data_IF_154597309809
#
_entry.id   IF_154597309809
#
_cell.length_a   1.000
_cell.length_b   1.000
_cell.length_c   1.000
_cell.angle_alpha   90.00
_cell.angle_beta   90.00
_cell.angle_gamma   90.00
#
_symmetry.space_group_name_H-M   'P 1'
#
loop_
_entity.id
_entity.type
_entity.pdbx_description
1 polymer ?
#
# COMPACT_ATOMS: atom_id res chain seq x y z
N UNK A 1 0.60 -17.71 15.82
CA UNK A 1 0.73 -16.74 14.45
C UNK A 1 0.51 -15.58 14.79
N UNK A 2 1.42 -14.50 14.27
CA UNK A 2 1.38 -12.91 14.96
C UNK A 2 0.58 -11.96 13.57
N UNK A 3 -0.79 -11.58 14.14
CA UNK A 3 -1.52 -11.09 12.89
C UNK A 3 -0.65 -9.32 12.45
N UNK A 4 0.42 -9.19 12.76
CA UNK A 4 1.55 -8.08 12.66
C UNK A 4 2.46 -8.89 11.06
N UNK A 5 2.46 -10.00 11.32
CA UNK A 5 3.42 -10.28 10.14
C UNK A 5 2.31 -10.51 9.04
N UNK A 6 1.29 -11.05 8.87
CA UNK A 6 -0.02 -11.51 7.82
C UNK A 6 -0.30 -10.15 7.45
N UNK A 7 -0.16 -8.62 8.07
CA UNK A 7 -0.70 -7.52 7.58
C UNK A 7 0.22 -7.03 6.99
N UNK A 8 1.49 -6.79 7.36
CA UNK A 8 2.95 -6.88 6.77
C UNK A 8 2.88 -7.56 4.98
N UNK A 9 3.06 -8.89 5.13
CA UNK A 9 2.88 -9.44 3.68
C UNK A 9 1.99 -9.21 2.89
N UNK A 10 0.70 -8.88 3.15
CA UNK A 10 -0.64 -8.17 2.66
C UNK A 10 -0.23 -6.53 1.86
N UNK A 11 0.22 -5.91 2.66
CA UNK A 11 0.78 -4.87 2.30
C UNK A 11 1.95 -4.62 1.13
N UNK A 12 3.06 -5.34 0.96
CA UNK A 12 3.50 -5.41 0.12
C UNK A 12 3.41 -6.40 -1.06
N UNK A 13 2.66 -7.27 -0.86
CA UNK A 13 1.79 -7.83 -2.04
C UNK A 13 0.95 -7.22 -3.02
N UNK A 14 0.09 -6.09 -1.88
CA UNK A 14 -0.75 -5.11 -2.56
C UNK A 14 -0.03 -4.04 -3.63
N UNK A 15 1.22 -3.63 -3.22
CA UNK A 15 2.11 -2.85 -3.42
C UNK A 15 2.98 -3.38 -4.57
N UNK A 16 3.40 -4.86 -4.78
CA UNK A 16 3.69 -5.45 -5.89
C UNK A 16 2.69 -5.28 -7.01
N UNK A 17 1.17 -5.57 -6.46
CA UNK A 17 0.41 -6.01 -7.83
C UNK A 17 0.22 -4.36 -8.08
N UNK A 18 -0.24 -3.33 -7.02
CA UNK A 18 -0.31 -2.11 -7.56
C UNK A 18 0.75 -1.59 -9.04
N UNK A 19 2.05 -2.09 -8.63
CA UNK A 19 3.35 -1.49 -9.17
C UNK A 19 3.35 -2.71 -10.78
N UNK A 20 2.91 -3.67 -10.99
CA UNK A 20 2.29 -4.71 -11.83
C UNK A 20 1.62 -3.49 -12.55
N UNK A 21 0.01 -3.08 -11.91
CA UNK A 21 -1.14 -2.72 -12.42
C UNK A 21 -0.38 -1.30 -13.66
N UNK A 22 0.63 -0.39 -13.16
CA UNK A 22 1.60 0.27 -13.50
C UNK A 22 2.05 0.02 -14.74
N UNK A 23 2.91 -0.77 -14.52
CA UNK A 23 3.58 -1.77 -15.97
C UNK A 23 2.75 -2.04 -16.78
N UNK A 24 1.82 -2.75 -16.77
CA UNK A 24 1.08 -3.31 -17.63
C UNK A 24 0.26 -1.96 -18.69
N UNK A 25 -0.26 -0.95 -17.68
CA UNK A 25 -0.73 0.43 -18.08
C UNK A 25 0.04 1.08 -18.91
N UNK A 26 1.07 1.42 -18.69
CA UNK A 26 2.79 1.56 -19.60
C UNK A 26 2.78 0.99 -20.87
N UNK A 27 2.75 -0.46 -20.70
CA UNK A 27 2.89 -1.73 -21.92
C UNK A 27 1.77 -1.36 -22.71
N UNK A 28 0.58 -0.97 -22.24
CA UNK A 28 -1.11 -0.85 -23.31
C UNK A 28 -1.03 0.52 -24.04
N UNK A 29 -0.04 1.60 -22.97
CA UNK A 29 0.39 2.68 -23.53
C UNK A 29 1.15 2.58 -25.01
N UNK A 30 2.33 2.33 -25.02
CA UNK A 30 3.29 1.85 -25.75
C UNK A 30 2.96 0.90 -26.83
N UNK A 31 2.15 -0.10 -26.69
CA UNK A 31 1.67 -0.43 -27.67
C UNK A 31 0.45 -0.43 -28.85
N UNK A 32 -0.49 0.90 -28.03
CA UNK A 32 -1.27 1.81 -28.86
C UNK A 32 -0.74 3.09 -29.60
N UNK A 33 0.70 3.34 -28.98
CA UNK A 33 1.10 4.47 -30.35
C UNK A 33 1.80 3.69 -31.53
N UNK A 34 2.33 2.82 -32.07
CA UNK A 34 2.48 1.75 -33.32
C UNK A 34 0.91 1.78 -33.79
N UNK A 35 -0.19 1.03 -33.03
CA UNK A 35 -1.44 0.96 -33.42
C UNK A 35 -1.97 2.65 -34.34
N UNK A 36 -1.82 3.25 -33.23
CA UNK A 36 -2.00 4.55 -33.61
C UNK A 36 -1.56 5.34 -35.13
N UNK A 37 -0.52 4.58 -35.27
CA UNK A 37 0.58 4.82 -36.56
C UNK A 37 -0.03 4.23 -37.82
N UNK A 38 -0.15 3.08 -37.50
CA UNK A 38 -0.82 2.24 -38.31
C UNK A 38 -1.92 2.67 -39.01
N UNK A 39 -3.13 2.72 -37.88
CA UNK A 39 -4.19 3.24 -38.29
C UNK A 39 -4.08 4.64 -38.99
N UNK A 40 -3.41 5.26 -38.76
CA UNK A 40 -3.48 6.44 -39.62
C UNK A 40 -2.95 6.01 -40.59
N UNK A 41 -1.59 5.17 -41.06
CA UNK A 41 -1.47 5.02 -42.92
C UNK A 41 -2.70 3.98 -43.29
N UNK A 42 -3.27 3.69 -42.51
CA UNK A 42 -4.23 2.26 -43.41
C UNK A 42 -5.32 3.15 -43.90
N UNK A 43 -5.48 4.54 -42.99
CA UNK A 43 -6.31 5.21 -43.38
C UNK A 43 -6.17 6.60 -44.68
N UNK A 44 -4.89 6.46 -44.71
CA UNK A 44 -4.39 7.14 -45.73
C UNK A 44 -4.62 6.00 -47.21
N UNK A 45 -3.94 4.86 -46.96
CA UNK A 45 -3.98 3.54 -47.81
C UNK A 45 -5.49 3.21 -48.31
N UNK A 46 -6.52 3.34 -47.17
CA UNK A 46 -7.98 3.49 -47.88
C UNK A 46 -8.63 4.34 -48.67
N UNK A 47 -7.81 6.05 -49.17
CA UNK A 47 -8.70 6.93 -49.20
C UNK A 47 -8.70 6.37 -51.58
N UNK A 48 -7.95 5.99 -52.25
CA UNK A 48 -8.22 5.92 -53.18
C UNK A 48 -9.49 4.21 -53.39
N UNK A 49 -9.74 3.53 -51.99
CA UNK A 49 -10.61 2.30 -52.10
C UNK A 49 -12.12 3.06 -51.97
N UNK A 50 -12.21 3.90 -51.25
CA UNK A 50 -13.51 4.40 -50.70
C UNK A 50 -13.43 5.93 -51.20
N UNK A 51 -14.30 5.90 -52.01
CA UNK A 51 -14.63 7.42 -52.62
C UNK A 51 -15.27 8.36 -51.20
N UNK A 52 -16.12 7.59 -50.53
CA UNK A 52 -16.75 8.69 -49.53
C UNK A 52 -15.63 9.26 -48.33
N UNK A 53 -14.14 8.45 -48.32
CA UNK A 53 -13.66 8.69 -47.49
C UNK A 53 -12.60 9.87 -48.27
N UNK A 54 -12.62 9.86 -49.40
CA UNK A 54 -11.82 10.35 -50.14
C UNK A 54 -12.25 12.33 -50.20
N UNK A 55 -13.54 12.13 -50.21
CA UNK A 55 -14.50 13.37 -50.13
C UNK A 55 -14.15 13.97 -49.38
N UNK A 56 -13.84 13.32 -48.23
CA UNK A 56 -14.74 13.75 -46.73
C UNK A 56 -13.00 13.67 -45.55
N UNK A 57 -12.37 13.34 -46.81
CA UNK A 57 -10.69 12.81 -45.94
C UNK A 57 -10.22 13.44 -44.82
N UNK A 58 -10.14 15.13 -44.64
CA UNK A 58 -9.84 15.82 -43.73
C UNK A 58 -10.88 15.63 -42.38
N UNK A 59 -12.31 15.55 -42.59
CA UNK A 59 -13.53 15.53 -41.45
C UNK A 59 -12.97 13.74 -40.42
N UNK A 60 -12.44 13.14 -41.36
CA UNK A 60 -12.00 11.36 -41.20
C UNK A 60 -11.04 11.27 -40.31
N UNK A 61 -9.75 12.06 -40.76
CA UNK A 61 -8.52 12.55 -40.21
C UNK A 61 -8.98 13.20 -39.15
N UNK A 62 -9.79 14.32 -38.86
CA UNK A 62 -10.09 15.11 -37.76
C UNK A 62 -10.74 14.06 -36.27
N UNK A 63 -11.60 13.27 -37.11
CA UNK A 63 -12.31 12.62 -36.11
C UNK A 63 -11.79 10.83 -35.42
N UNK A 64 -10.27 10.86 -36.64
CA UNK A 64 -9.62 9.98 -36.23
C UNK A 64 -8.11 10.32 -34.70
N UNK A 65 -7.70 11.73 -35.06
CA UNK A 65 -6.93 12.58 -34.05
C UNK A 65 -8.14 13.13 -32.71
N UNK A 66 -9.14 13.26 -33.02
CA UNK A 66 -9.97 13.54 -31.42
C UNK A 66 -10.32 12.16 -31.06
N UNK A 67 -10.44 11.14 -31.66
CA UNK A 67 -10.71 9.57 -30.99
C UNK A 67 -9.43 9.34 -29.98
N UNK A 68 -7.98 9.84 -30.69
CA UNK A 68 -6.56 9.19 -29.97
C UNK A 68 -6.32 10.08 -29.31
N UNK A 69 -7.56 11.41 -28.93
CA UNK A 69 -6.85 12.57 -28.04
C UNK A 69 -7.45 11.73 -26.77
N UNK A 70 -9.13 11.74 -27.05
CA UNK A 70 -9.81 10.99 -26.10
C UNK A 70 -9.23 10.27 -25.36
N UNK A 71 -9.05 8.89 -26.31
CA UNK A 71 -8.40 7.48 -25.57
C UNK A 71 -6.81 8.04 -25.06
N UNK A 72 -6.15 9.14 -25.68
CA UNK A 72 -5.34 9.70 -24.35
C UNK A 72 -5.50 10.02 -23.18
N UNK A 73 -6.09 10.88 -23.46
CA UNK A 73 -7.19 11.76 -22.02
C UNK A 73 -7.31 10.32 -20.94
N UNK A 74 -8.60 9.55 -21.43
CA UNK A 74 -8.77 8.17 -20.59
C UNK A 74 -7.46 7.48 -20.16
N UNK A 75 -6.56 7.15 -20.68
CA UNK A 75 -5.50 6.84 -20.34
C UNK A 75 -4.34 7.32 -19.50
N UNK A 76 -4.05 8.89 -19.29
CA UNK A 76 -3.77 9.57 -18.75
C UNK A 76 -4.40 9.80 -17.30
N UNK A 77 -5.87 9.78 -17.35
CA UNK A 77 -6.29 9.72 -16.05
C UNK A 77 -6.61 8.50 -15.47
N UNK A 78 -6.66 7.21 -16.06
CA UNK A 78 -5.99 5.99 -15.68
C UNK A 78 -4.88 5.77 -14.69
N UNK A 79 -3.99 6.71 -15.51
CA UNK A 79 -2.57 6.46 -14.92
C UNK A 79 -2.39 7.34 -13.82
N UNK A 80 -2.76 8.52 -14.06
CA UNK A 80 -3.13 9.58 -12.76
C UNK A 80 -3.72 8.51 -11.52
N UNK A 81 -4.86 8.57 -11.25
CA UNK A 81 -5.52 7.10 -10.53
C UNK A 81 -4.65 6.11 -10.16
N UNK A 82 -3.83 5.46 -10.90
CA UNK A 82 -2.78 4.50 -10.52
C UNK A 82 -1.59 5.08 -10.00
N UNK A 83 -1.15 6.18 -10.79
CA UNK A 83 -0.20 6.73 -9.27
C UNK A 83 -0.14 7.21 -7.84
N UNK A 84 -1.21 8.15 -8.27
CA UNK A 84 -2.18 8.58 -6.69
C UNK A 84 -2.23 6.85 -5.73
N UNK A 85 -2.71 6.09 -6.39
CA UNK A 85 -3.17 4.62 -4.91
C UNK A 85 -1.73 4.21 -4.60
N UNK A 86 -0.87 4.11 -5.38
CA UNK A 86 0.63 3.67 -4.98
C UNK A 86 1.60 4.77 -4.22
N UNK A 87 1.24 5.79 -4.68
CA UNK A 87 1.99 7.35 -3.22
C UNK A 87 1.37 7.07 -1.88
N UNK A 88 -0.21 6.94 -1.90
CA UNK A 88 -1.21 6.85 -1.27
C UNK A 88 -0.76 5.05 0.03
N UNK A 89 -0.75 3.90 -0.89
CA UNK A 89 -0.33 2.76 -0.44
C UNK A 89 1.52 2.71 -0.05
N UNK A 90 2.21 3.78 -0.79
CA UNK A 90 3.35 4.01 0.21
C UNK A 90 3.35 4.64 1.28
N UNK A 91 2.30 5.45 1.47
CA UNK A 91 2.38 6.36 2.78
C UNK A 91 2.35 5.39 3.66
N UNK A 92 0.64 4.73 3.55
CA UNK A 92 0.34 3.71 4.67
C UNK A 92 1.26 3.26 5.41
N UNK A 93 1.99 2.21 4.50
CA UNK A 93 3.28 1.28 4.78
C UNK A 93 4.26 1.95 5.96
N UNK A 94 4.59 2.96 5.29
CA UNK A 94 5.47 3.85 5.85
C UNK A 94 4.97 4.25 7.41
N UNK A 95 3.51 4.75 7.68
CA UNK A 95 3.17 5.36 8.51
C UNK A 95 3.13 3.64 9.37
N UNK A 96 2.52 3.03 8.79
CA UNK A 96 1.98 1.76 10.16
C UNK A 96 3.42 0.70 10.43
N UNK A 97 4.48 0.65 9.32
CA UNK A 97 5.71 0.92 9.82
C UNK A 97 6.37 1.26 11.32
N UNK A 98 5.97 2.65 11.07
CA UNK A 98 6.35 3.26 12.54
C UNK A 98 5.63 2.97 13.62
N UNK A 99 4.12 2.66 13.74
CA UNK A 99 3.43 2.43 14.73
C UNK A 99 4.14 1.06 15.25
N UNK A 100 4.32 0.27 14.06
CA UNK A 100 4.89 -1.12 14.81
C UNK A 100 6.13 -0.90 15.26
N UNK A 101 6.94 0.03 14.98
CA UNK A 101 8.17 -0.25 15.97
C UNK A 101 7.80 0.45 17.10
N UNK A 102 6.97 1.18 17.55
CA UNK A 102 6.49 1.65 18.38
C UNK A 102 5.58 0.65 19.35
N UNK A 103 5.08 0.05 19.14
CA UNK A 103 4.30 -1.29 19.72
C UNK A 103 5.15 -2.47 19.92
N UNK A 104 6.36 -2.62 19.14
CA UNK A 104 6.87 -3.50 19.51
C UNK A 104 8.13 -3.02 20.81
N UNK A 105 8.41 -1.89 20.60
CA UNK A 105 9.37 -1.42 21.74
C UNK A 105 8.55 -1.13 23.09
N UNK A 106 6.69 -0.57 23.17
CA UNK A 106 6.17 -0.93 24.62
C UNK A 106 5.91 -2.74 24.95
N UNK A 107 5.89 -3.54 24.08
CA UNK A 107 5.55 -4.87 24.34
C UNK A 107 6.53 -5.37 25.11
N UNK A 108 8.01 -5.28 24.34
CA UNK A 108 9.64 -5.58 25.27
C UNK A 108 9.68 -4.81 26.59
N UNK A 109 9.29 -3.13 26.64
CA UNK A 109 8.83 -3.04 28.03
C UNK A 109 8.01 -3.37 29.03
N UNK A 110 7.00 -3.80 28.27
CA UNK A 110 6.05 -4.38 29.01
C UNK A 110 6.36 -5.73 30.09
N UNK A 111 7.28 -6.77 29.05
CA UNK A 111 7.89 -7.99 29.55
C UNK A 111 8.86 -7.91 30.41
N UNK A 112 9.88 -6.81 30.09
CA UNK A 112 10.84 -6.71 31.11
C UNK A 112 10.14 -6.33 32.20
N UNK A 113 9.13 -5.22 32.05
CA UNK A 113 8.45 -5.00 33.68
C UNK A 113 7.81 -5.79 34.14
N UNK A 114 7.46 -6.69 33.42
CA UNK A 114 6.67 -8.79 34.10
C UNK A 114 7.48 -8.94 34.86
N UNK A 115 8.64 -9.26 34.02
CA UNK A 115 9.64 -10.03 33.83
C UNK A 115 10.71 -9.19 35.73
N UNK A 116 10.50 -8.08 35.78
CA UNK A 116 11.25 -7.25 36.80
C UNK A 116 9.92 -7.86 38.50
N UNK A 117 8.98 -7.78 38.14
CA UNK A 117 7.76 -7.92 38.91
C UNK A 117 7.75 -9.11 39.33
N UNK A 118 7.89 -9.89 38.64
CA UNK A 118 8.08 -11.67 38.70
C UNK A 118 9.70 -12.03 39.68
N UNK A 119 10.60 -11.11 39.41
CA UNK A 119 11.86 -10.87 40.31
C UNK A 119 11.88 -10.83 41.49
N UNK A 120 11.00 -9.72 41.99
CA UNK A 120 11.05 -9.10 43.42
C UNK A 120 10.18 -9.68 43.82
N UNK A 121 8.75 -10.02 43.26
CA UNK A 121 8.14 -11.28 44.13
C UNK A 121 8.36 -12.18 44.40
N UNK A 122 9.43 -13.04 43.73
CA UNK A 122 10.68 -14.41 43.91
C UNK A 122 11.70 -13.71 45.46
N UNK A 123 12.45 -12.90 45.30
CA UNK A 123 12.88 -12.27 46.47
C UNK A 123 11.93 -12.15 47.70
N UNK A 124 10.78 -11.37 47.33
CA UNK A 124 10.14 -11.70 48.55
C UNK A 124 9.63 -12.52 49.46
N UNK A 125 9.76 -13.94 48.56
CA UNK A 125 9.00 -14.95 48.64
C UNK A 125 10.06 -15.65 49.63
N UNK A 126 11.22 -15.17 48.79
CA UNK A 126 12.63 -15.75 49.55
C UNK A 126 12.67 -15.13 51.30
N UNK A 127 12.39 -13.97 51.14
CA UNK A 127 12.65 -13.20 52.77
C UNK A 127 11.97 -13.96 54.25
N UNK A 128 12.62 -14.27 55.00
CA UNK A 128 11.99 -14.86 55.99
C UNK A 128 10.87 -14.74 56.32
N UNK A 129 9.88 -14.70 56.25
CA UNK A 129 8.73 -14.13 56.93
C UNK A 129 9.24 -14.00 58.82
N UNK A 130 9.72 -13.19 58.84
CA UNK A 130 9.79 -12.89 60.42
C UNK A 130 8.36 -11.72 60.81
N UNK A 131 8.00 -13.01 61.18
CA UNK A 131 7.01 -12.80 62.56
C UNK A 131 7.12 -11.85 63.70
N UNK A 132 6.94 -10.52 63.83
CA UNK A 132 7.37 -9.82 65.03
C UNK A 132 6.10 -9.81 65.50
N UNK A 133 6.27 -10.88 66.58
CA UNK A 133 5.55 -11.26 67.80
C UNK A 133 5.07 -10.26 68.32
N UNK A 134 3.63 -9.68 68.34
CA UNK A 134 2.99 -8.68 69.17
C UNK A 134 2.88 -9.15 70.44
N UNK A 135 3.83 -8.82 71.02
CA UNK A 135 3.63 -8.91 72.51
C UNK A 135 3.01 -7.37 73.40
N UNK A 136 1.86 -8.30 72.84
CA UNK A 136 0.49 -7.54 73.95
C UNK A 136 0.88 -7.49 75.61
N UNK A 137 1.02 -6.10 75.69
CA UNK A 137 1.45 -6.05 77.42
C UNK A 137 0.19 -5.13 77.58
N UNK A 138 -0.39 -5.47 77.71
CA UNK A 138 -1.70 -5.07 79.00
C UNK A 138 -2.93 -5.88 79.30
N UNK A 139 -2.39 -6.25 80.62
CA UNK A 139 -3.95 -6.49 81.60
C UNK A 139 -2.99 -6.70 82.86
N UNK A 140 -2.72 -5.62 83.83
CA UNK A 140 -2.70 -6.41 85.02
C UNK A 140 -3.17 -4.76 85.83
N UNK A 141 -4.16 -5.07 86.44
CA UNK A 141 -4.57 -4.13 87.82
C UNK A 141 -6.17 -4.21 87.40
#
# INVERSE_FOLDING_TARGET
>A
MDSAAITQEFLDQQLKACGWHIAATLGLGLLAVPLAIYGQDSLEAARPIFPIIDQNYGSWQAGYLLALLVLGLVWAAAMRQKINHFQTGLHNLRTQRRIDEHRQLRARQAEEARQARAAARAEQAAQPLFRHGGRSGKFDY
#
